data_IF_475950293724
#
_entry.id   IF_475950293724
#
_cell.length_a   1.000
_cell.length_b   1.000
_cell.length_c   1.000
_cell.angle_alpha   90.00
_cell.angle_beta   90.00
_cell.angle_gamma   90.00
#
_symmetry.space_group_name_H-M   'P 1'
#
loop_
_entity.id
_entity.type
_entity.pdbx_description
1 polymer ?
#
# COMPACT_ATOMS: atom_id res chain seq x y z
N UNK A 1 -61.01 16.10 -28.83
CA UNK A 1 -59.59 14.88 -29.16
C UNK A 1 -58.49 15.83 -28.60
N UNK A 2 -58.32 15.39 -27.32
CA UNK A 2 -57.33 15.26 -26.90
C UNK A 2 -55.72 15.41 -26.96
N UNK A 3 -55.14 16.92 -26.78
CA UNK A 3 -53.78 16.68 -27.49
C UNK A 3 -52.72 15.81 -26.14
N UNK A 4 -52.00 14.96 -27.01
CA UNK A 4 -50.73 14.12 -26.37
C UNK A 4 -49.64 15.49 -25.57
N UNK A 5 -49.94 15.52 -24.72
CA UNK A 5 -48.95 16.66 -23.73
C UNK A 5 -47.15 15.95 -24.14
N UNK A 6 -46.98 16.96 -25.10
CA UNK A 6 -44.97 16.39 -26.04
C UNK A 6 -43.98 16.56 -24.75
N UNK A 7 -44.72 17.24 -23.53
CA UNK A 7 -43.78 17.35 -22.77
C UNK A 7 -42.68 16.60 -21.84
N UNK A 8 -43.29 15.05 -21.99
CA UNK A 8 -43.24 14.28 -20.92
C UNK A 8 -41.95 13.15 -21.54
N UNK A 9 -41.68 13.47 -23.04
CA UNK A 9 -40.80 12.21 -23.39
C UNK A 9 -39.17 12.58 -23.42
N UNK A 10 -38.89 14.06 -23.21
CA UNK A 10 -37.51 14.73 -23.51
C UNK A 10 -37.41 14.56 -21.97
N UNK A 11 -37.67 14.38 -20.98
CA UNK A 11 -37.05 14.13 -19.44
C UNK A 11 -36.47 12.95 -19.69
N UNK A 12 -36.69 12.03 -20.10
CA UNK A 12 -36.40 10.54 -20.17
C UNK A 12 -34.78 10.36 -20.71
N UNK A 13 -34.87 10.76 -21.82
CA UNK A 13 -33.38 10.71 -22.46
C UNK A 13 -32.56 11.67 -21.76
N UNK A 14 -33.38 12.75 -21.28
CA UNK A 14 -31.82 13.22 -20.62
C UNK A 14 -31.47 12.70 -19.24
N UNK A 15 -32.32 11.77 -18.59
CA UNK A 15 -32.03 11.10 -17.19
C UNK A 15 -31.12 10.05 -17.70
N UNK A 16 -31.31 9.19 -19.11
CA UNK A 16 -30.17 8.88 -19.69
C UNK A 16 -28.97 8.90 -19.86
N UNK A 17 -28.92 10.27 -20.36
CA UNK A 17 -27.55 10.88 -20.41
C UNK A 17 -26.62 11.34 -19.61
N UNK A 18 -27.44 11.73 -18.53
CA UNK A 18 -26.78 12.38 -17.21
C UNK A 18 -26.19 11.15 -16.38
N UNK A 19 -26.67 9.73 -17.03
CA UNK A 19 -26.06 8.58 -15.90
C UNK A 19 -25.07 8.21 -16.62
N UNK A 20 -25.05 8.53 -18.55
CA UNK A 20 -23.58 8.29 -19.02
C UNK A 20 -22.66 8.63 -18.88
N UNK A 21 -22.97 10.33 -18.30
CA UNK A 21 -21.31 11.18 -17.79
C UNK A 21 -21.72 11.22 -16.43
N UNK A 22 -22.01 10.21 -15.67
CA UNK A 22 -21.33 10.27 -14.48
C UNK A 22 -19.38 9.49 -14.70
N UNK A 23 -18.18 10.25 -14.41
CA UNK A 23 -17.32 9.28 -14.74
C UNK A 23 -17.16 8.68 -13.98
N UNK A 24 -17.29 7.44 -13.97
CA UNK A 24 -17.06 6.78 -12.76
C UNK A 24 -15.23 6.47 -12.60
N UNK A 25 -15.52 6.84 -11.00
CA UNK A 25 -14.20 7.76 -10.29
C UNK A 25 -13.38 5.98 -10.22
N UNK A 26 -12.61 5.85 -11.86
CA UNK A 26 -11.82 5.05 -12.00
C UNK A 26 -10.38 5.57 -11.53
N UNK A 27 -10.28 5.60 -10.21
CA UNK A 27 -9.00 5.46 -9.46
C UNK A 27 -8.34 4.09 -9.98
N UNK A 28 -6.94 4.60 -10.51
CA UNK A 28 -6.28 3.82 -11.31
C UNK A 28 -5.63 2.72 -10.51
N UNK A 29 -6.26 1.58 -10.60
CA UNK A 29 -6.25 -0.03 -10.28
C UNK A 29 -4.84 -0.29 -9.72
N UNK A 30 -3.60 0.27 -10.72
CA UNK A 30 -2.33 -0.13 -10.37
C UNK A 30 -1.98 1.41 -10.24
N UNK A 31 -0.70 1.45 -9.27
CA UNK A 31 0.19 3.01 -8.57
C UNK A 31 1.42 2.24 -8.29
N UNK A 32 2.32 3.39 -8.61
CA UNK A 32 3.52 3.48 -8.15
C UNK A 32 3.49 3.66 -6.55
N UNK A 33 4.22 2.75 -5.42
CA UNK A 33 5.09 2.91 -4.41
C UNK A 33 6.32 2.91 -4.36
N UNK A 34 6.88 3.80 -3.56
CA UNK A 34 8.13 3.56 -2.47
C UNK A 34 7.89 3.60 -0.53
N UNK A 35 8.29 2.71 -0.36
CA UNK A 35 8.52 2.26 0.96
C UNK A 35 10.02 2.55 1.42
N UNK A 36 9.90 3.65 2.39
CA UNK A 36 11.62 3.35 3.39
C UNK A 36 11.67 3.11 4.44
N UNK A 37 12.33 2.43 5.08
CA UNK A 37 12.29 2.33 6.96
C UNK A 37 13.83 2.34 6.87
N UNK A 38 13.77 2.15 8.33
CA UNK A 38 14.78 1.89 9.20
C UNK A 38 15.08 0.68 9.94
N UNK A 39 15.64 -0.32 9.56
CA UNK A 39 15.83 -1.70 10.66
C UNK A 39 17.53 -1.87 10.73
N UNK A 40 17.87 -2.01 11.97
CA UNK A 40 18.97 -2.53 12.61
C UNK A 40 19.65 -4.19 12.31
N UNK A 41 18.97 -4.52 11.31
CA UNK A 41 19.00 -6.07 10.71
C UNK A 41 19.70 -5.77 9.27
N UNK A 42 20.78 -5.81 9.37
CA UNK A 42 21.58 -5.79 7.62
C UNK A 42 21.51 -7.42 7.23
N UNK A 43 21.38 -6.99 6.06
CA UNK A 43 21.65 -8.62 5.14
C UNK A 43 20.30 -9.06 5.49
N UNK A 44 19.22 -8.59 6.28
CA UNK A 44 17.73 -9.42 6.23
C UNK A 44 16.99 -9.13 4.67
N UNK A 45 16.01 -9.82 4.14
CA UNK A 45 15.46 -9.58 2.79
C UNK A 45 14.16 -8.90 3.57
N UNK A 46 13.99 -7.99 2.90
CA UNK A 46 12.76 -7.51 2.91
C UNK A 46 11.75 -7.47 1.76
N UNK A 47 10.61 -7.97 2.11
CA UNK A 47 9.00 -8.19 0.87
C UNK A 47 7.70 -7.69 1.54
N UNK A 48 7.17 -7.74 0.21
CA UNK A 48 5.82 -6.76 0.24
C UNK A 48 4.67 -8.29 -0.07
N UNK A 49 3.88 -8.74 0.66
CA UNK A 49 2.97 -9.50 0.64
C UNK A 49 1.72 -9.07 0.31
N UNK A 50 0.67 -9.46 -0.07
CA UNK A 50 -0.86 -9.15 -0.08
C UNK A 50 -1.63 -10.10 1.20
N UNK A 51 -2.56 -9.47 0.93
CA UNK A 51 -3.09 -10.30 2.13
C UNK A 51 -3.51 -11.76 2.11
N UNK A 52 -3.46 -12.60 0.92
CA UNK A 52 -3.54 -13.80 1.08
C UNK A 52 -2.31 -14.19 0.92
N UNK A 53 -1.04 -13.38 1.28
CA UNK A 53 0.45 -13.88 1.27
C UNK A 53 1.35 -14.56 -0.12
N UNK A 54 0.97 -14.08 -0.93
CA UNK A 54 1.14 -13.55 -2.03
C UNK A 54 2.04 -12.84 -2.29
N UNK A 55 3.60 -12.99 -2.52
CA UNK A 55 4.90 -12.52 -3.09
C UNK A 55 4.24 -10.91 -3.97
N UNK A 56 3.99 -9.61 -3.70
CA UNK A 56 3.82 -8.79 -4.60
C UNK A 56 4.60 -8.11 -5.03
N UNK A 57 6.14 -8.04 -4.23
CA UNK A 57 7.52 -7.46 -4.47
C UNK A 57 8.60 -8.56 -4.45
N UNK A 58 9.49 -8.56 -4.88
CA UNK A 58 10.42 -9.92 -5.30
C UNK A 58 11.55 -10.09 -3.96
N UNK A 59 12.07 -8.62 -2.89
CA UNK A 59 12.87 -8.81 -2.31
C UNK A 59 13.52 -7.33 -2.30
N UNK A 60 13.58 -6.48 -1.12
CA UNK A 60 15.26 -5.69 -0.99
C UNK A 60 15.89 -6.27 -0.16
N UNK A 61 17.29 -5.99 0.33
CA UNK A 61 18.09 -6.69 1.37
C UNK A 61 18.20 -4.91 1.98
N UNK A 62 17.74 -4.94 3.36
CA UNK A 62 18.60 -4.07 4.27
C UNK A 62 20.21 -4.00 4.29
N UNK A 63 20.37 -2.54 4.09
CA UNK A 63 21.91 -2.08 4.14
C UNK A 63 22.48 -1.01 4.52
N UNK A 64 23.06 -0.97 5.60
CA UNK A 64 23.43 0.69 6.50
C UNK A 64 21.69 0.82 7.04
N UNK A 65 21.38 -0.58 7.90
CA UNK A 65 20.05 -0.01 8.35
C UNK A 65 19.23 0.70 7.54
N UNK A 66 19.40 0.50 6.27
CA UNK A 66 18.00 1.06 5.88
C UNK A 66 17.65 0.32 4.64
N UNK A 67 16.57 0.33 4.24
CA UNK A 67 15.42 -0.15 3.20
C UNK A 67 14.86 0.67 1.95
N UNK A 68 15.17 0.03 0.75
CA UNK A 68 13.56 0.80 0.33
C UNK A 68 13.46 -0.10 -0.69
N UNK A 69 11.96 0.15 -0.78
CA UNK A 69 11.41 -0.62 -1.52
C UNK A 69 10.22 0.04 -2.95
N UNK A 70 10.93 -0.17 -4.13
CA UNK A 70 10.06 0.55 -4.87
C UNK A 70 9.41 -0.66 -6.04
N UNK A 71 7.94 -0.61 -6.30
CA UNK A 71 7.05 -1.12 -6.61
C UNK A 71 5.99 -0.10 -7.73
N UNK A 72 6.16 -0.19 -9.23
CA UNK A 72 5.54 0.43 -9.64
C UNK A 72 3.89 -0.07 -10.29
N UNK A 73 3.60 -1.37 -9.70
CA UNK A 73 2.67 -1.74 -10.16
C UNK A 73 1.83 -2.43 -8.88
N UNK A 74 1.26 -1.50 -7.60
CA UNK A 74 0.15 -2.13 -6.93
C UNK A 74 -0.92 -2.08 -6.95
N UNK A 75 -2.06 -2.54 -6.43
CA UNK A 75 -3.01 -2.95 -6.32
C UNK A 75 -3.24 -1.99 -5.05
N UNK A 76 -5.25 -1.14 -5.30
CA UNK A 76 -5.73 -0.65 -4.07
C UNK A 76 -5.65 -1.76 -2.66
N UNK A 77 -5.36 -2.05 -1.67
CA UNK A 77 -5.55 -2.96 -0.42
C UNK A 77 -4.39 -2.80 0.44
N UNK A 78 -4.60 -4.01 1.22
CA UNK A 78 -3.88 -3.83 2.46
C UNK A 78 -2.50 -4.90 2.09
N UNK A 79 -1.58 -4.51 2.61
CA UNK A 79 0.03 -5.74 2.40
C UNK A 79 0.85 -5.36 3.82
N UNK A 80 1.68 -6.60 4.01
CA UNK A 80 2.46 -6.59 4.91
C UNK A 80 3.48 -6.92 4.62
N UNK A 81 4.43 -6.26 5.37
CA UNK A 81 5.77 -5.77 5.24
C UNK A 81 6.60 -7.15 6.15
N UNK A 82 7.34 -8.54 5.33
CA UNK A 82 8.31 -9.52 5.80
C UNK A 82 9.24 -9.43 5.84
N UNK A 83 10.47 -9.22 7.10
CA UNK A 83 11.45 -9.13 7.29
C UNK A 83 12.08 -10.69 7.21
N UNK A 84 12.50 -11.34 6.63
CA UNK A 84 13.23 -12.73 6.48
C UNK A 84 14.70 -12.72 6.47
N UNK A 85 15.52 -13.48 7.59
CA UNK A 85 16.62 -13.62 7.44
C UNK A 85 17.27 -15.04 7.28
N UNK A 86 17.89 -15.59 7.17
CA UNK A 86 18.93 -16.73 6.69
C UNK A 86 19.79 -17.06 8.27
N UNK A 87 20.53 -16.10 8.48
CA UNK A 87 21.28 -16.06 9.57
C UNK A 87 20.18 -16.66 10.73
N UNK A 88 21.28 -17.87 11.59
CA UNK A 88 20.63 -18.12 13.13
C UNK A 88 20.82 -16.53 13.78
N UNK A 89 19.32 -16.37 14.10
CA UNK A 89 19.48 -15.15 14.80
C UNK A 89 20.34 -15.38 16.58
N UNK A 90 21.15 -15.30 17.28
CA UNK A 90 22.75 -15.44 17.36
C UNK A 90 21.72 -15.02 19.07
N UNK A 91 21.19 -16.11 19.56
CA UNK A 91 20.36 -15.44 20.68
C UNK A 91 21.23 -14.71 21.96
N UNK A 92 22.72 -15.10 22.05
CA UNK A 92 23.07 -14.48 22.97
C UNK A 92 23.43 -12.90 22.55
N UNK A 93 22.93 -12.56 21.51
CA UNK A 93 23.85 -10.98 21.26
C UNK A 93 22.40 -9.54 20.59
N UNK A 94 21.78 -10.97 20.56
CA UNK A 94 20.26 -9.72 19.90
C UNK A 94 19.59 -9.47 20.81
N UNK A 95 19.44 -8.54 21.60
CA UNK A 95 18.82 -7.21 22.50
C UNK A 95 17.54 -6.95 21.45
N UNK A 96 16.29 -7.10 20.97
CA UNK A 96 15.87 -6.27 20.42
C UNK A 96 15.38 -4.94 21.05
N UNK A 97 16.40 -3.57 20.65
CA UNK A 97 16.05 -2.91 21.34
C UNK A 97 14.72 -2.10 20.44
N UNK A 98 13.74 -1.62 20.64
CA UNK A 98 12.76 -1.11 20.64
C UNK A 98 13.34 0.04 20.52
N UNK A 99 13.35 0.82 18.69
CA UNK A 99 13.91 2.37 18.69
C UNK A 99 13.02 2.92 19.66
N UNK A 100 13.64 4.29 19.82
CA UNK A 100 12.74 5.30 21.14
C UNK A 100 11.67 5.95 19.72
N UNK A 101 10.65 6.27 19.97
CA UNK A 101 9.68 6.89 19.53
C UNK A 101 10.37 8.55 19.24
N UNK A 102 9.94 9.14 18.48
CA UNK A 102 10.72 10.44 18.27
C UNK A 102 9.73 11.03 19.46
N UNK A 103 10.87 11.40 19.79
CA UNK A 103 11.20 12.68 21.22
C UNK A 103 10.91 12.45 22.41
N UNK A 104 11.79 10.79 22.62
CA UNK A 104 12.07 10.00 23.67
C UNK A 104 13.71 9.95 23.74
N UNK A 105 14.12 10.98 24.86
CA UNK A 105 15.57 10.44 25.26
C UNK A 105 15.57 9.11 26.42
N UNK A 106 15.97 8.17 25.95
CA UNK A 106 16.43 7.67 27.35
C UNK A 106 17.12 7.76 28.53
N UNK A 107 16.86 8.52 29.65
CA UNK A 107 17.88 8.90 31.32
C UNK A 107 18.35 7.84 31.18
N UNK A 108 20.17 7.67 31.02
CA UNK A 108 21.16 6.84 31.47
C UNK A 108 20.74 6.72 33.02
N UNK A 109 21.03 5.45 33.30
CA UNK A 109 21.26 4.99 34.79
C UNK A 109 22.35 4.21 34.83
#
# INVERSE_FOLDING_TARGET
MKKPNLKSITYSWAFFFLLYLLPSCNQPKEFPITITGQAEINETIVRLTDLNSKIVYDSTTVKNNQFTLHTNKINTGFYYIDFKNSAPIDSLTSEWKQMPLPGQTFAKG
#
